data_IF_775875030163
#
_entry.id   IF_775875030163
#
_cell.length_a   1.000
_cell.length_b   1.000
_cell.length_c   1.000
_cell.angle_alpha   90.00
_cell.angle_beta   90.00
_cell.angle_gamma   90.00
#
_symmetry.space_group_name_H-M   'P 1'
#
loop_
_entity.id
_entity.type
_entity.pdbx_description
1 polymer ?
#
# COMPACT_ATOMS: atom_id res chain seq x y z
N UNK A 1 21.18 -1.71 -14.93
CA UNK A 1 20.50 -0.20 -15.68
C UNK A 1 20.34 0.35 -13.99
N UNK A 2 19.66 1.58 -14.31
CA UNK A 2 19.24 2.43 -13.50
C UNK A 2 18.03 1.66 -12.77
N UNK A 3 17.82 1.36 -11.47
CA UNK A 3 16.35 1.37 -11.12
C UNK A 3 15.15 2.09 -11.12
N UNK A 4 14.09 2.33 -11.15
CA UNK A 4 13.22 2.94 -11.10
C UNK A 4 12.45 2.94 -9.98
N UNK A 5 11.97 4.57 -9.83
CA UNK A 5 10.35 5.38 -8.78
C UNK A 5 9.48 4.35 -8.62
N UNK A 6 8.83 3.73 -8.19
CA UNK A 6 7.60 3.18 -8.29
C UNK A 6 6.92 3.72 -7.30
N UNK A 7 5.38 4.85 -7.06
CA UNK A 7 4.78 5.60 -6.32
C UNK A 7 4.01 3.83 -6.09
N UNK A 8 3.88 3.63 -4.52
CA UNK A 8 3.31 2.73 -4.89
C UNK A 8 2.20 2.76 -2.83
N UNK A 9 0.99 2.26 -2.95
CA UNK A 9 0.14 2.20 -2.26
C UNK A 9 -0.82 1.10 -2.26
N UNK A 10 -1.79 0.70 -1.03
CA UNK A 10 -2.17 -0.83 -1.22
C UNK A 10 -3.51 -0.20 0.27
N UNK A 11 -4.82 -1.06 -0.70
CA UNK A 11 -6.06 -0.91 -0.10
C UNK A 11 -6.71 -2.19 0.24
N UNK A 12 -6.37 -2.70 1.72
CA UNK A 12 -6.87 -4.15 2.55
C UNK A 12 -8.54 -4.00 2.64
N UNK A 13 -9.35 -5.09 2.25
CA UNK A 13 -10.30 -5.58 2.77
C UNK A 13 -10.20 -6.91 3.13
N UNK A 14 -11.72 -7.31 4.18
CA UNK A 14 -11.74 -8.46 4.69
C UNK A 14 -11.39 -9.76 3.56
N UNK A 15 -11.68 -9.62 1.89
CA UNK A 15 -11.45 -10.36 1.69
C UNK A 15 -10.69 -10.36 0.13
N UNK A 16 -10.32 -8.94 -0.45
CA UNK A 16 -9.38 -8.25 -1.22
C UNK A 16 -8.47 -7.57 -0.38
N UNK A 17 -7.61 -7.38 -1.73
CA UNK A 17 -6.01 -6.58 -1.55
C UNK A 17 -5.78 -6.19 -3.00
N UNK A 18 -5.71 -4.81 -2.37
CA UNK A 18 -5.10 -3.96 -3.92
C UNK A 18 -3.97 -3.45 -3.57
N UNK A 19 -3.10 -3.65 -4.95
CA UNK A 19 -1.43 -2.82 -4.94
C UNK A 19 -1.76 -2.22 -6.33
N UNK A 20 -1.68 -0.59 -6.46
CA UNK A 20 -1.15 0.23 -7.12
C UNK A 20 0.13 0.97 -7.13
N UNK A 21 0.35 0.53 -8.01
CA UNK A 21 1.99 1.05 -8.51
C UNK A 21 2.21 1.81 -9.63
N UNK A 22 2.45 3.44 -9.46
CA UNK A 22 3.16 4.58 -10.93
C UNK A 22 4.18 5.09 -10.76
N UNK A 23 4.79 4.15 -12.16
CA UNK A 23 5.88 4.61 -12.42
C UNK A 23 6.09 6.36 -12.61
N UNK A 24 7.38 6.88 -11.57
CA UNK A 24 7.16 8.14 -11.49
C UNK A 24 7.93 8.82 -13.37
N UNK A 25 8.75 7.72 -13.76
CA UNK A 25 9.05 8.59 -15.11
C UNK A 25 7.85 8.71 -16.41
N UNK A 26 7.46 7.79 -16.47
CA UNK A 26 6.17 7.97 -17.42
C UNK A 26 5.18 7.75 -17.26
N UNK A 27 4.55 7.57 -15.75
CA UNK A 27 3.30 7.71 -15.13
C UNK A 27 2.33 6.60 -15.57
N UNK A 28 3.39 5.56 -15.66
CA UNK A 28 2.86 3.51 -16.30
C UNK A 28 2.13 3.54 -14.98
N UNK A 29 0.98 3.11 -14.69
CA UNK A 29 -0.10 2.96 -13.57
C UNK A 29 -0.01 0.88 -13.94
N UNK A 30 0.32 0.05 -13.01
CA UNK A 30 -0.10 -1.18 -12.63
C UNK A 30 -0.82 -1.36 -11.41
N UNK A 31 -2.04 -1.86 -11.47
CA UNK A 31 -2.81 -2.03 -10.63
C UNK A 31 -3.06 -3.98 -10.65
N UNK A 32 -3.44 -4.55 -9.44
CA UNK A 32 -2.65 -5.83 -9.09
C UNK A 32 -3.82 -6.22 -7.76
N UNK A 33 -4.97 -6.63 -8.10
CA UNK A 33 -6.10 -7.47 -6.99
C UNK A 33 -5.93 -8.73 -6.67
N UNK A 34 -5.71 -9.30 -5.70
CA UNK A 34 -5.51 -11.08 -4.88
C UNK A 34 -4.39 -11.58 -5.51
N UNK A 35 -3.51 -11.18 -6.05
CA UNK A 35 -2.60 -11.95 -6.75
C UNK A 35 -1.13 -11.96 -6.22
N UNK A 36 -0.82 -12.47 -5.49
CA UNK A 36 0.67 -12.50 -4.65
C UNK A 36 1.94 -12.95 -5.95
N UNK A 37 1.68 -13.49 -6.52
CA UNK A 37 2.37 -14.06 -7.96
C UNK A 37 2.81 -12.70 -8.94
N UNK A 38 1.71 -12.33 -9.48
CA UNK A 38 1.79 -10.63 -10.10
C UNK A 38 2.55 -9.83 -9.37
N UNK A 39 2.30 -9.69 -8.04
CA UNK A 39 3.16 -8.81 -6.92
C UNK A 39 4.62 -8.74 -7.38
N UNK A 40 4.82 -10.11 -6.98
CA UNK A 40 6.22 -11.29 -7.43
C UNK A 40 7.10 -10.83 -8.67
N UNK A 41 6.31 -11.43 -9.61
CA UNK A 41 7.22 -10.78 -10.78
C UNK A 41 7.00 -9.50 -11.48
N UNK A 42 5.78 -8.83 -11.04
CA UNK A 42 6.57 -7.16 -10.81
C UNK A 42 7.83 -6.58 -9.93
N UNK A 43 7.96 -7.10 -8.78
CA UNK A 43 8.64 -6.69 -7.61
C UNK A 43 10.35 -7.33 -8.95
N UNK A 44 10.36 -8.59 -9.90
CA UNK A 44 11.25 -9.37 -10.15
C UNK A 44 11.86 -8.69 -11.40
N UNK A 45 10.39 -8.06 -12.19
CA UNK A 45 10.89 -7.71 -13.22
C UNK A 45 11.38 -6.50 -13.79
N UNK A 46 11.07 -5.82 -12.20
CA UNK A 46 11.33 -4.07 -12.76
C UNK A 46 12.31 -3.56 -11.55
N UNK A 47 12.57 -4.62 -10.64
CA UNK A 47 13.46 -3.90 -9.49
C UNK A 47 13.20 -2.77 -9.01
N UNK A 48 12.09 -2.39 -8.56
CA UNK A 48 11.69 -0.92 -8.02
C UNK A 48 12.37 -0.34 -6.89
N UNK A 49 12.47 1.24 -6.77
CA UNK A 49 12.14 1.25 -5.68
C UNK A 49 11.17 2.34 -5.49
N UNK A 50 9.96 1.67 -4.31
CA UNK A 50 9.09 1.64 -3.84
C UNK A 50 8.87 2.85 -3.44
N UNK A 51 7.91 3.93 -3.21
CA UNK A 51 8.10 5.19 -3.08
C UNK A 51 6.52 5.27 -2.22
N UNK A 52 6.49 6.17 -0.71
CA UNK A 52 5.17 5.56 -0.68
C UNK A 52 5.02 6.84 0.43
N UNK A 53 3.55 7.22 1.09
CA UNK A 53 3.29 7.82 2.80
C UNK A 53 3.30 6.69 3.69
N UNK A 54 3.96 7.14 4.62
CA UNK A 54 3.91 5.85 6.01
C UNK A 54 3.89 4.75 5.23
N UNK A 55 5.04 4.58 4.57
CA UNK A 55 4.68 3.39 3.59
C UNK A 55 5.40 2.33 4.46
N UNK A 56 6.57 2.48 5.37
CA UNK A 56 7.41 1.74 6.16
C UNK A 56 6.62 0.98 7.63
N UNK A 57 5.44 1.82 7.99
CA UNK A 57 5.29 1.52 9.28
C UNK A 57 3.77 0.88 8.66
N UNK A 58 2.99 0.70 7.61
CA UNK A 58 2.02 0.23 6.84
C UNK A 58 2.19 -0.85 5.45
N UNK A 59 2.62 -0.19 4.97
CA UNK A 59 2.42 -0.59 3.59
C UNK A 59 3.80 -1.76 3.69
N UNK A 60 4.76 -1.47 4.53
CA UNK A 60 5.77 -2.72 4.34
C UNK A 60 5.62 -3.76 4.98
N UNK A 61 4.41 -3.78 5.82
CA UNK A 61 3.83 -4.74 6.42
C UNK A 61 3.22 -5.93 5.94
N UNK A 62 2.05 -5.12 4.71
CA UNK A 62 1.06 -5.97 3.69
C UNK A 62 2.03 -6.77 2.60
N UNK A 63 2.97 -5.68 2.34
CA UNK A 63 3.49 -6.40 1.25
C UNK A 63 4.50 -7.52 1.97
N UNK A 64 4.95 -7.51 3.19
CA UNK A 64 5.46 -8.33 3.47
C UNK A 64 5.07 -9.95 3.63
N UNK A 65 3.41 -9.55 3.90
CA UNK A 65 2.52 -11.05 4.68
C UNK A 65 2.32 -10.76 2.60
N UNK A 66 1.98 -10.31 1.27
CA UNK A 66 1.64 -10.94 0.28
C UNK A 66 3.05 -11.44 -0.18
N UNK A 67 3.97 -11.17 -0.23
CA UNK A 67 5.50 -11.61 -0.68
C UNK A 67 6.21 -13.05 0.04
N UNK A 68 4.91 -13.22 1.15
CA UNK A 68 5.03 -14.96 2.05
C UNK A 68 3.74 -15.68 1.51
N UNK A 69 2.66 -14.84 0.60
CA UNK A 69 1.72 -15.82 0.18
C UNK A 69 0.63 -15.92 0.85
N UNK A 70 0.64 -15.14 1.75
CA UNK A 70 -0.57 -14.72 2.28
C UNK A 70 -2.18 -14.74 1.79
N UNK A 71 -3.49 -15.30 2.20
CA UNK A 71 -4.52 -14.82 1.95
C UNK A 71 -5.37 -13.64 2.07
N UNK A 72 -6.29 -12.57 1.22
CA UNK A 72 -6.47 -11.58 1.81
C UNK A 72 -7.16 -11.51 3.08
N UNK A 73 -7.99 -12.44 3.79
CA UNK A 73 -8.09 -12.58 5.24
C UNK A 73 -6.79 -12.60 6.26
N UNK A 74 -5.96 -13.16 5.82
CA UNK A 74 -4.29 -12.63 6.73
C UNK A 74 -4.20 -11.43 6.60
N UNK A 75 -3.80 -11.13 5.23
CA UNK A 75 -3.53 -9.64 5.12
C UNK A 75 -4.25 -8.97 6.14
N UNK A 76 -5.48 -8.81 5.97
CA UNK A 76 -6.87 -8.37 6.54
C UNK A 76 -5.96 -7.82 8.54
N UNK A 77 -6.28 -9.34 8.85
CA UNK A 77 -5.39 -9.75 10.14
C UNK A 77 -4.12 -8.76 10.41
N UNK A 78 -3.48 -8.77 9.35
CA UNK A 78 -1.78 -7.71 9.82
C UNK A 78 -2.40 -6.03 9.25
N UNK A 79 -3.41 -6.25 8.46
CA UNK A 79 -3.76 -4.57 8.45
C UNK A 79 -5.12 -3.90 9.90
N UNK A 80 -5.60 -5.13 10.68
CA UNK A 80 -6.60 -4.63 11.62
C UNK A 80 -5.54 -4.51 13.00
N UNK A 81 -3.85 -4.90 13.13
CA UNK A 81 -3.17 -5.37 13.67
C UNK A 81 -2.57 -3.94 14.07
N UNK A 82 -2.01 -3.46 12.79
CA UNK A 82 -1.60 -2.35 12.42
C UNK A 82 -2.39 -1.13 13.38
N UNK A 83 -3.49 -1.37 12.85
CA UNK A 83 -4.29 0.03 13.13
C UNK A 83 -4.74 -0.54 14.58
N UNK A 84 -5.37 -1.31 15.47
CA UNK A 84 -4.93 -1.27 16.50
C UNK A 84 -3.94 -1.32 17.56
N UNK A 85 -3.09 -1.82 17.12
CA UNK A 85 -1.42 -1.44 18.01
C UNK A 85 -1.40 -0.33 18.32
N UNK A 86 -1.78 0.96 17.58
CA UNK A 86 -1.61 2.35 17.71
C UNK A 86 -0.12 2.22 18.10
N UNK A 87 0.63 2.10 16.75
CA UNK A 87 2.41 2.23 16.83
C UNK A 87 2.92 1.32 17.68
N UNK A 88 2.19 0.12 18.34
CA UNK A 88 3.53 -0.63 18.93
C UNK A 88 3.67 -1.90 17.71
N UNK A 89 4.83 -1.47 17.38
CA UNK A 89 5.31 -2.40 16.26
C UNK A 89 5.86 -3.73 16.59
N UNK A 90 5.91 -4.14 17.26
CA UNK A 90 6.19 -5.31 18.62
C UNK A 90 5.36 -6.52 18.01
N UNK A 91 3.57 -5.88 18.83
CA UNK A 91 2.68 -6.42 18.53
C UNK A 91 2.61 -7.09 16.90
N UNK A 92 2.76 -6.16 15.58
CA UNK A 92 2.71 -6.50 14.12
C UNK A 92 3.88 -7.53 13.98
N UNK A 93 4.86 -7.17 14.54
CA UNK A 93 5.85 -8.19 14.53
C UNK A 93 5.73 -9.46 14.81
N UNK A 94 4.83 -10.20 16.05
CA UNK A 94 4.61 -11.16 16.33
C UNK A 94 3.74 -12.03 15.19
N UNK A 95 3.00 -11.38 14.61
CA UNK A 95 2.47 -11.90 13.29
C UNK A 95 3.15 -12.79 12.27
N UNK A 96 4.53 -12.09 12.27
CA UNK A 96 5.38 -13.04 11.01
C UNK A 96 6.91 -13.96 12.57
N UNK A 97 6.33 -13.83 13.61
CA UNK A 97 7.58 -15.01 14.15
C UNK A 97 7.18 -16.47 13.50
N UNK A 98 8.60 -17.03 13.14
CA UNK A 98 8.72 -18.40 12.32
C UNK A 98 8.29 -18.39 11.18
N UNK A 99 8.23 -17.28 10.41
CA UNK A 99 8.21 -16.76 8.73
C UNK A 99 9.37 -16.85 8.53
N UNK A 100 9.69 -17.27 7.01
CA UNK A 100 10.47 -17.53 6.08
C UNK A 100 11.33 -15.82 6.38
N UNK A 101 12.49 -15.36 6.54
CA UNK A 101 12.56 -14.18 6.05
C UNK A 101 12.27 -13.69 4.09
N UNK A 102 11.47 -12.32 4.83
CA UNK A 102 11.50 -11.77 2.94
C UNK A 102 12.00 -10.36 2.74
N UNK A 103 12.84 -10.33 1.63
CA UNK A 103 13.79 -9.38 1.28
C UNK A 103 12.67 -8.42 0.90
N UNK A 104 12.24 -7.17 0.70
CA UNK A 104 11.90 -6.18 0.49
C UNK A 104 12.29 -5.01 -0.21
N UNK A 105 11.84 -4.89 -1.91
CA UNK A 105 12.57 -4.06 -2.38
C UNK A 105 12.97 -2.57 -1.28
N UNK A 106 14.12 -1.95 -1.61
CA UNK A 106 14.70 -0.45 -1.32
C UNK A 106 12.97 0.56 -1.36
N UNK A 107 13.03 1.33 0.06
CA UNK A 107 11.81 2.44 -0.02
C UNK A 107 12.00 3.30 0.86
N UNK A 108 11.50 4.28 -0.02
CA UNK A 108 11.67 6.06 0.29
C UNK A 108 10.38 6.28 0.96
N UNK A 109 10.20 6.54 2.40
CA UNK A 109 9.46 7.24 2.73
C UNK A 109 8.91 8.26 2.93
N UNK A 110 8.12 8.88 2.34
CA UNK A 110 7.87 10.66 2.68
C UNK A 110 7.18 10.76 4.01
N UNK A 111 6.67 10.47 4.27
CA UNK A 111 6.26 10.53 5.39
C UNK A 111 7.24 10.85 7.07
N UNK A 112 8.09 9.55 7.10
CA UNK A 112 9.49 10.27 7.73
C UNK A 112 10.41 11.18 7.30
N UNK A 113 10.57 11.64 6.36
CA UNK A 113 11.37 12.88 5.43
C UNK A 113 10.54 14.27 5.74
N UNK A 114 9.32 14.19 6.29
CA UNK A 114 8.59 15.62 6.23
C UNK A 114 8.45 15.74 7.55
N UNK A 115 8.74 17.46 8.06
CA UNK A 115 9.13 17.64 9.44
C UNK A 115 8.17 19.42 8.70
N UNK A 116 7.38 19.44 9.70
CA UNK A 116 6.58 18.23 10.92
C UNK A 116 6.18 17.23 10.37
N UNK A 117 6.13 15.89 11.18
CA UNK A 117 4.74 14.53 10.79
C UNK A 117 3.89 15.10 10.06
N UNK A 118 3.12 14.82 9.46
CA UNK A 118 1.55 15.75 8.70
C UNK A 118 1.24 14.33 8.59
N UNK A 119 -0.94 14.05 8.36
CA UNK A 119 -1.32 13.62 7.95
C UNK A 119 -1.34 13.72 6.43
N UNK A 120 -1.59 12.44 5.55
CA UNK A 120 -1.69 12.58 4.22
C UNK A 120 -2.61 13.74 3.85
N UNK A 121 -3.91 13.19 4.09
CA UNK A 121 -5.13 14.65 3.80
C UNK A 121 -4.27 16.29 4.25
N UNK A 122 -4.13 16.32 5.62
CA UNK A 122 -2.83 17.68 5.88
C UNK A 122 -2.81 18.36 4.43
N UNK A 123 -1.63 17.28 4.11
CA UNK A 123 -0.71 17.34 3.13
C UNK A 123 -1.55 17.99 1.90
N UNK A 124 -2.52 17.14 1.61
CA UNK A 124 -3.11 17.35 0.24
C UNK A 124 -3.96 18.63 0.82
N UNK A 125 -4.62 19.44 1.44
CA UNK A 125 -5.32 20.03 1.33
C UNK A 125 -4.16 21.36 1.38
N UNK A 126 -3.50 20.95 2.29
CA UNK A 126 -1.99 22.26 2.33
C UNK A 126 -1.93 22.89 0.67
N UNK A 127 -1.70 22.02 -0.58
CA UNK A 127 -1.41 22.01 -1.96
C UNK A 127 -2.83 22.12 -2.18
N UNK A 128 -3.80 22.24 -2.00
CA UNK A 128 -5.00 22.88 -2.90
C UNK A 128 -5.77 21.66 -3.08
N UNK A 129 -5.29 20.18 -3.19
CA UNK A 129 -6.13 19.09 -3.74
C UNK A 129 -7.51 18.98 -3.13
N UNK A 130 -7.98 18.38 -3.64
CA UNK A 130 -9.64 18.10 -3.00
C UNK A 130 -9.62 16.55 -2.40
N UNK A 131 -9.80 16.47 -1.27
CA UNK A 131 -9.77 15.38 -0.80
C UNK A 131 -11.32 14.40 -1.38
N UNK A 132 -10.74 13.35 -1.27
CA UNK A 132 -11.60 12.31 -1.60
C UNK A 132 -11.53 11.42 -0.20
N UNK A 133 -12.79 10.51 -0.34
CA UNK A 133 -12.72 9.78 0.68
C UNK A 133 -13.42 8.37 -0.30
N UNK A 134 -12.76 7.05 0.02
CA UNK A 134 -13.87 5.94 -0.37
C UNK A 134 -15.06 6.02 -0.18
N UNK A 135 -15.76 5.45 -1.35
CA UNK A 135 -17.30 5.27 -1.19
C UNK A 135 -17.26 3.78 -0.71
N UNK A 136 -16.42 3.04 -0.64
CA UNK A 136 -16.74 1.82 -0.06
C UNK A 136 -15.85 1.68 1.17
N UNK A 137 -16.91 1.08 2.36
CA UNK A 137 -16.56 1.52 3.41
C UNK A 137 -15.24 0.20 3.67
N UNK A 138 -14.15 0.32 4.31
CA UNK A 138 -13.04 -1.05 4.56
C UNK A 138 -13.61 -2.05 5.38
N UNK A 139 -14.87 -1.85 6.27
CA UNK A 139 -15.41 -3.30 7.23
C UNK A 139 -16.13 -4.45 6.22
N UNK A 140 -16.13 -3.50 4.77
CA UNK A 140 -17.04 -4.98 4.18
C UNK A 140 -16.55 -6.02 4.58
N UNK A 141 -17.45 -7.39 4.70
CA UNK A 141 -17.16 -8.50 5.47
C UNK A 141 -18.20 -9.48 4.02
N UNK A 142 -17.38 -9.30 2.87
CA UNK A 142 -17.46 -10.38 1.54
C UNK A 142 -16.88 -9.56 0.28
N UNK A 143 -16.75 -10.39 -0.68
CA UNK A 143 -15.51 -9.87 -1.50
C UNK A 143 -16.29 -8.81 -2.38
N UNK A 144 -15.40 -7.74 -2.69
CA UNK A 144 -15.91 -6.27 -3.46
C UNK A 144 -16.53 -6.97 -4.66
N UNK A 145 -17.54 -5.96 -5.26
CA UNK A 145 -18.05 -5.93 -6.42
C UNK A 145 -16.85 -5.41 -7.91
N UNK A 146 -17.00 -5.93 -8.65
CA UNK A 146 -16.56 -5.04 -9.93
C UNK A 146 -16.58 -3.43 -9.93
N UNK A 147 -17.83 -3.18 -9.46
CA UNK A 147 -18.04 -1.66 -9.12
C UNK A 147 -17.15 -0.73 -8.26
N UNK A 148 -17.35 -1.87 -6.93
CA UNK A 148 -16.18 -1.17 -5.95
C UNK A 148 -15.04 -1.42 -6.00
N UNK A 149 -14.55 -2.59 -6.68
CA UNK A 149 -12.67 -2.39 -6.99
C UNK A 149 -12.57 -1.08 -8.04
N UNK A 150 -13.40 -1.02 -8.91
CA UNK A 150 -13.15 0.73 -9.82
C UNK A 150 -13.59 1.43 -8.91
N UNK A 151 -14.08 1.72 -7.75
CA UNK A 151 -13.90 2.80 -7.21
C UNK A 151 -13.14 2.87 -6.09
N UNK A 152 -12.62 2.04 -5.57
CA UNK A 152 -11.58 1.77 -4.34
C UNK A 152 -10.14 2.31 -5.87
N UNK A 153 -10.34 1.39 -6.64
CA UNK A 153 -9.21 1.54 -7.89
C UNK A 153 -8.74 3.50 -7.81
N UNK A 154 -9.82 3.81 -7.98
CA UNK A 154 -10.03 5.45 -8.48
C UNK A 154 -9.59 6.21 -7.19
N UNK A 155 -10.17 5.58 -6.16
CA UNK A 155 -9.68 6.40 -4.65
C UNK A 155 -8.13 6.17 -4.24
N UNK A 156 -7.65 4.99 -4.75
CA UNK A 156 -6.50 4.43 -4.31
C UNK A 156 -5.80 5.30 -5.33
N UNK A 157 -5.48 5.29 -6.91
CA UNK A 157 -4.79 6.37 -7.55
C UNK A 157 -4.81 8.03 -7.47
N UNK A 158 -6.01 8.46 -7.06
CA UNK A 158 -6.38 9.49 -6.82
C UNK A 158 -5.84 10.00 -5.46
N UNK A 159 -5.97 9.89 -4.56
CA UNK A 159 -5.13 10.38 -2.93
C UNK A 159 -3.76 9.78 -3.17
N UNK A 160 -3.66 8.92 -3.03
CA UNK A 160 -1.91 7.77 -2.52
C UNK A 160 -1.09 8.45 -3.60
N UNK A 161 -1.11 8.58 -5.38
CA UNK A 161 -0.32 8.33 -6.36
C UNK A 161 -0.03 10.25 -6.44
N UNK A 162 -1.20 11.39 -6.40
CA UNK A 162 -0.87 12.71 -6.83
C UNK A 162 -0.43 12.99 -5.85
N UNK A 163 -0.17 12.70 -4.47
CA UNK A 163 1.23 14.00 -3.56
C UNK A 163 2.23 13.45 -4.19
N UNK A 164 2.31 12.10 -4.65
CA UNK A 164 3.81 11.87 -4.93
C UNK A 164 4.28 11.56 -6.56
N UNK A 165 3.44 12.48 -6.88
CA UNK A 165 4.34 12.86 -8.20
C UNK A 165 3.41 14.02 -8.54
N UNK A 166 4.07 15.51 -8.37
CA UNK A 166 3.48 16.64 -9.00
C UNK A 166 3.76 16.84 -10.19
#
# INVERSE_FOLDING_TARGET
MAQDIWFADSETFAHDNLWVFKRQRDGRTISIWNDTESIKDFIAAYNPILCGYNFRDYDSYILKAVLLDWCPEDIKIVNDTIIASHDDKTVVWGLFNGQPWVELPPIIDLFHDIVPRKGLKEIEANIGMSIVESSVPFDVDRPLTDTERVDVFRYCVHECLPVLCP
#
